data_IF_110908574043
#
_entry.id   IF_110908574043
#
_cell.length_a   1.000
_cell.length_b   1.000
_cell.length_c   1.000
_cell.angle_alpha   90.00
_cell.angle_beta   90.00
_cell.angle_gamma   90.00
#
_symmetry.space_group_name_H-M   'P 1'
#
loop_
_entity.id
_entity.type
_entity.pdbx_description
1 polymer ?
#
# COMPACT_ATOMS: atom_id res chain seq x y z
N UNK A 1 -1.93 -8.52 -9.48
CA UNK A 1 -1.05 -8.90 -8.27
C UNK A 1 0.02 -8.54 -7.87
N UNK A 2 0.47 -7.84 -6.24
CA UNK A 2 1.73 -7.70 -5.88
C UNK A 2 2.98 -8.28 -6.26
N UNK A 3 3.63 -7.80 -7.16
CA UNK A 3 5.25 -8.53 -7.22
C UNK A 3 6.30 -8.28 -6.28
N UNK A 4 6.17 -7.04 -6.05
CA UNK A 4 7.25 -6.45 -4.60
C UNK A 4 6.99 -5.74 -4.10
N UNK A 5 7.50 -5.65 -2.33
CA UNK A 5 7.53 -4.83 -1.36
C UNK A 5 8.72 -4.15 -1.15
N UNK A 6 8.69 -3.42 -0.99
CA UNK A 6 9.70 -2.28 -0.33
C UNK A 6 9.97 -2.08 1.20
N UNK A 7 8.43 -2.45 2.17
CA UNK A 7 8.61 -2.68 2.94
C UNK A 7 8.44 -3.83 3.81
N UNK A 8 9.10 -5.13 4.56
CA UNK A 8 9.60 -6.34 4.97
C UNK A 8 8.23 -6.70 5.38
N UNK A 9 8.09 -5.65 6.61
CA UNK A 9 6.53 -6.16 7.89
C UNK A 9 5.20 -5.94 6.66
N UNK A 10 5.55 -5.28 5.46
CA UNK A 10 3.95 -5.74 4.69
C UNK A 10 4.33 -6.96 3.95
N UNK A 11 5.30 -7.21 3.35
CA UNK A 11 5.77 -8.48 2.70
C UNK A 11 5.37 -9.77 3.36
N UNK A 12 5.71 -9.65 5.31
CA UNK A 12 5.66 -10.77 5.84
C UNK A 12 3.67 -10.92 5.88
N UNK A 13 3.06 -9.66 6.38
CA UNK A 13 1.95 -9.65 6.66
C UNK A 13 1.16 -10.41 5.54
N UNK A 14 1.73 -9.71 4.00
CA UNK A 14 0.96 -10.59 2.74
C UNK A 14 0.88 -11.63 2.18
N UNK A 15 2.39 -12.78 2.74
CA UNK A 15 3.05 -13.92 2.85
C UNK A 15 1.48 -14.81 3.63
N UNK A 16 2.05 -14.62 4.49
CA UNK A 16 1.83 -15.23 6.11
C UNK A 16 1.24 -15.02 7.09
N UNK A 17 0.63 -13.69 6.61
CA UNK A 17 0.12 -12.98 7.83
C UNK A 17 0.74 -12.71 9.35
N UNK A 18 1.97 -12.62 9.11
CA UNK A 18 2.93 -12.47 10.26
C UNK A 18 3.27 -10.43 10.77
N UNK A 19 2.52 -9.92 11.57
CA UNK A 19 2.16 -8.95 12.10
C UNK A 19 3.44 -7.76 12.68
N UNK A 20 4.73 -8.53 12.50
CA UNK A 20 6.04 -8.33 13.53
C UNK A 20 6.28 -6.88 12.57
N UNK A 21 6.95 -5.84 13.60
CA UNK A 21 7.00 -4.52 13.14
C UNK A 21 5.83 -4.13 12.56
N UNK A 22 4.71 -4.04 12.41
CA UNK A 22 3.82 -3.16 12.26
C UNK A 22 2.69 -2.76 13.76
N UNK A 23 2.27 -1.64 13.73
CA UNK A 23 1.25 -1.39 14.40
C UNK A 23 -0.18 -2.10 14.39
N UNK A 24 -0.64 -2.83 15.73
CA UNK A 24 -1.53 -3.63 15.94
C UNK A 24 -2.98 -3.27 15.42
N UNK A 25 -3.20 -1.67 15.45
CA UNK A 25 -3.78 -0.79 15.21
C UNK A 25 -4.28 -0.71 13.78
N UNK A 26 -2.88 -1.00 12.88
CA UNK A 26 -3.00 -0.44 11.50
C UNK A 26 -3.20 -1.91 10.98
N UNK A 27 -2.84 -2.85 11.34
CA UNK A 27 -2.96 -3.90 10.98
C UNK A 27 -4.64 -4.33 10.34
N UNK A 28 -5.14 -4.12 10.38
CA UNK A 28 -6.73 -4.47 10.01
C UNK A 28 -6.86 -3.73 8.81
N UNK A 29 -6.40 -2.45 8.63
CA UNK A 29 -7.05 -1.25 7.71
C UNK A 29 -5.44 -2.04 6.35
N UNK A 30 -4.49 -2.68 6.86
CA UNK A 30 -3.60 -3.04 6.08
C UNK A 30 -3.23 -3.95 5.27
N UNK A 31 -4.26 -5.45 5.98
CA UNK A 31 -4.72 -6.54 5.28
C UNK A 31 -5.97 -6.76 4.08
N UNK A 32 -6.66 -5.14 4.22
CA UNK A 32 -8.09 -5.06 3.50
C UNK A 32 -7.49 -3.74 2.09
N UNK A 33 -6.04 -3.01 2.89
CA UNK A 33 -5.47 -2.53 1.51
C UNK A 33 -4.86 -3.53 0.30
N UNK A 34 -3.70 -4.08 1.07
CA UNK A 34 -2.80 -5.38 0.46
C UNK A 34 -4.24 -6.14 -0.17
N UNK A 35 -5.25 -6.86 0.22
CA UNK A 35 -5.83 -7.54 -0.35
C UNK A 35 -6.59 -7.07 -1.62
N UNK A 36 -7.05 -5.15 -1.84
CA UNK A 36 -7.36 -4.53 -2.44
C UNK A 36 -6.22 -4.54 -4.02
N UNK A 37 -5.29 -4.43 -3.38
CA UNK A 37 -4.32 -4.16 -4.48
C UNK A 37 -3.66 -5.49 -5.12
N UNK A 38 -3.91 -6.24 -4.70
CA UNK A 38 -3.55 -7.54 -5.07
C UNK A 38 -4.53 -7.97 -6.32
N UNK A 39 -5.60 -7.68 -6.10
CA UNK A 39 -6.62 -7.90 -7.29
C UNK A 39 -7.00 -6.52 -8.19
N UNK A 40 -5.88 -5.48 -8.00
CA UNK A 40 -6.32 -3.72 -8.40
C UNK A 40 -5.49 -4.03 -9.90
N UNK A 41 -6.51 -3.89 -11.08
CA UNK A 41 -5.20 -3.80 -12.36
C UNK A 41 -5.13 -1.83 -12.57
N UNK A 42 -5.49 -1.26 -11.64
CA UNK A 42 -5.35 0.44 -12.03
C UNK A 42 -5.33 0.80 -10.44
N UNK A 43 -4.87 2.24 -10.75
CA UNK A 43 -4.76 2.68 -9.57
C UNK A 43 -6.05 3.28 -8.92
N UNK A 44 -7.06 3.66 -9.45
CA UNK A 44 -8.50 4.43 -9.19
C UNK A 44 -9.30 2.71 -8.49
N UNK A 45 -8.83 1.92 -9.11
CA UNK A 45 -9.52 1.20 -8.18
C UNK A 45 -9.40 0.72 -7.02
N UNK A 46 -8.25 1.68 -6.50
CA UNK A 46 -7.79 2.05 -4.16
C UNK A 46 -8.71 3.49 -4.42
N UNK A 47 -9.43 4.24 -5.09
CA UNK A 47 -10.01 5.14 -4.63
C UNK A 47 -11.59 4.80 -3.96
N UNK A 48 -11.43 4.65 -2.78
CA UNK A 48 -12.19 4.16 -1.89
C UNK A 48 -12.17 4.74 -0.98
N UNK A 49 -13.89 5.20 -0.33
CA UNK A 49 -14.13 5.98 0.96
C UNK A 49 -12.97 5.71 1.91
N UNK A 50 -12.54 6.85 2.62
CA UNK A 50 -11.71 7.15 3.15
C UNK A 50 -10.12 6.50 3.31
N UNK A 51 -10.00 6.25 2.08
CA UNK A 51 -8.45 5.90 1.50
C UNK A 51 -7.24 7.19 0.57
N UNK A 52 -8.81 7.82 0.23
CA UNK A 52 -7.84 9.36 -0.15
C UNK A 52 -6.85 8.87 -0.87
N UNK A 53 -7.10 8.10 -1.96
CA UNK A 53 -5.75 7.70 -3.42
C UNK A 53 -5.48 9.31 -3.27
N UNK A 54 -4.07 9.36 -3.86
CA UNK A 54 -3.52 10.30 -4.73
C UNK A 54 -2.31 10.09 -5.12
N UNK A 55 -1.86 10.49 -6.63
CA UNK A 55 -0.72 10.65 -7.12
C UNK A 55 0.62 11.19 -6.21
N UNK A 56 1.78 10.47 -6.21
CA UNK A 56 2.80 11.35 -5.59
C UNK A 56 3.54 12.00 -6.73
N UNK A 57 4.50 12.86 -6.09
CA UNK A 57 5.60 14.06 -7.09
C UNK A 57 6.80 14.03 -6.95
N UNK A 58 7.35 14.37 -7.78
CA UNK A 58 8.56 14.51 -7.79
C UNK A 58 8.90 13.06 -8.02
N UNK A 59 10.25 12.88 -6.80
CA UNK A 59 11.37 11.68 -7.54
C UNK A 59 10.01 10.36 -7.13
N UNK A 60 9.11 10.23 -6.68
CA UNK A 60 7.80 9.27 -6.60
C UNK A 60 6.61 9.87 -8.05
N UNK A 61 7.21 10.33 -9.13
CA UNK A 61 5.99 10.35 -9.87
C UNK A 61 6.15 8.91 -10.67
N UNK A 62 4.90 8.90 -10.98
CA UNK A 62 4.25 7.60 -11.31
C UNK A 62 3.97 6.22 -9.82
N UNK A 63 4.26 6.63 -8.33
CA UNK A 63 3.37 6.04 -7.68
C UNK A 63 2.36 6.99 -7.40
N UNK A 64 1.68 5.84 -6.39
CA UNK A 64 -0.09 6.51 -5.72
C UNK A 64 0.52 6.22 -4.40
N UNK A 65 -0.60 7.05 -3.60
CA UNK A 65 -0.32 6.70 -2.04
C UNK A 65 -2.32 6.49 -1.60
N UNK A 66 -2.53 5.79 -0.61
CA UNK A 66 -3.36 5.41 0.42
C UNK A 66 -3.71 6.08 2.01
N UNK A 67 -4.53 6.23 2.28
CA UNK A 67 -4.31 6.43 3.33
C UNK A 67 -4.57 5.52 4.91
N UNK A 68 -3.51 5.26 5.48
CA UNK A 68 -3.42 4.13 6.61
C UNK A 68 -4.01 4.76 7.89
N UNK A 69 -3.57 5.35 8.41
CA UNK A 69 -3.86 6.25 9.91
C UNK A 69 -3.17 6.97 10.42
N UNK A 70 -3.46 8.53 10.84
CA UNK A 70 -2.58 9.82 10.68
C UNK A 70 -1.59 9.85 9.52
N UNK A 71 -0.70 10.14 9.81
CA UNK A 71 0.67 9.98 9.06
C UNK A 71 0.55 9.37 7.68
N UNK A 72 0.38 7.91 8.57
CA UNK A 72 0.51 6.64 7.75
C UNK A 72 0.73 6.36 6.26
N UNK A 73 1.02 5.96 5.11
CA UNK A 73 0.39 5.64 4.00
C UNK A 73 1.11 4.62 3.57
N UNK A 74 0.13 4.30 3.18
CA UNK A 74 0.66 2.75 1.69
C UNK A 74 1.14 3.26 0.54
N UNK A 75 2.21 3.61 0.09
CA UNK A 75 2.55 3.76 -0.98
C UNK A 75 2.79 2.75 -2.29
N UNK A 76 2.85 2.76 -3.36
CA UNK A 76 2.76 1.73 -4.59
C UNK A 76 2.96 2.48 -5.95
N UNK A 77 3.19 1.48 -7.06
CA UNK A 77 3.04 1.85 -8.38
C UNK A 77 2.81 0.46 -8.94
N UNK A 78 1.82 0.85 -10.34
CA UNK A 78 1.93 -0.13 -11.22
C UNK A 78 2.67 -0.44 -12.45
N UNK A 79 2.88 -1.53 -12.57
CA UNK A 79 3.95 -1.43 -14.26
C UNK A 79 2.80 -2.65 -14.47
N UNK A 80 2.65 -2.19 -15.69
CA UNK A 80 1.10 -3.01 -16.34
C UNK A 80 -0.07 -2.48 -15.46
N UNK A 81 -0.53 -3.82 -15.35
CA UNK A 81 -1.60 -4.72 -14.28
C UNK A 81 -1.05 -4.77 -13.20
N UNK A 82 0.11 -4.96 -13.19
CA UNK A 82 0.08 -5.43 -11.35
C UNK A 82 0.62 -4.60 -11.05
N UNK A 83 1.43 -4.76 -9.41
CA UNK A 83 1.58 -3.62 -8.69
C UNK A 83 3.36 -4.13 -7.87
N UNK A 84 3.97 -2.89 -7.89
CA UNK A 84 5.46 -3.08 -7.12
C UNK A 84 5.82 -2.08 -6.37
N UNK A 85 6.80 -1.92 -5.83
CA UNK A 85 7.04 -0.96 -5.09
C UNK A 85 6.50 -0.40 -3.67
N UNK A 86 5.34 -1.52 -3.35
CA UNK A 86 4.71 -1.47 -2.42
C UNK A 86 5.48 -1.29 -1.05
N UNK A 87 5.08 -0.23 0.03
CA UNK A 87 5.71 0.83 0.82
C UNK A 87 4.57 1.23 2.55
N UNK A 88 5.84 1.09 3.20
CA UNK A 88 4.74 2.14 4.40
C UNK A 88 5.57 2.77 5.17
N UNK A 89 4.78 4.43 4.80
CA UNK A 89 5.86 5.92 4.90
C UNK A 89 5.21 6.40 5.63
N UNK A 90 5.72 6.68 6.75
CA UNK A 90 5.27 7.99 7.65
C UNK A 90 5.78 9.31 7.29
N UNK A 91 4.40 10.32 6.72
CA UNK A 91 4.90 11.61 6.01
C UNK A 91 5.13 12.70 6.73
N UNK A 92 5.81 12.62 8.33
CA UNK A 92 6.26 13.23 8.95
C UNK A 92 7.75 13.41 9.11
#
# INVERSE_FOLDING_TARGET
>A
MILGFRHKGLAQLYRGSIRKGLSAEQVPKLERILARLDVATRPEMMDLPGWKLHPLKGDLKGHWAVWVTGNWRVTFRFEGVNVEDVDLVDYH
#
